data_IF_645345300011
#
_entry.id   IF_645345300011
#
_cell.length_a   1.000
_cell.length_b   1.000
_cell.length_c   1.000
_cell.angle_alpha   90.00
_cell.angle_beta   90.00
_cell.angle_gamma   90.00
#
_symmetry.space_group_name_H-M   'P 1'
#
loop_
_entity.id
_entity.type
_entity.pdbx_description
1 polymer ?
#
# COMPACT_ATOMS: atom_id res chain seq x y z
N UNK A 1 -15.12 -26.95 4.05
CA UNK A 1 -15.76 -25.84 3.37
C UNK A 1 -14.54 -24.92 3.39
N UNK A 2 -14.09 -24.89 5.16
CA UNK A 2 -13.05 -23.87 5.63
C UNK A 2 -11.66 -24.04 5.07
N UNK A 3 -11.48 -25.09 5.01
CA UNK A 3 -9.67 -25.51 4.75
C UNK A 3 -9.57 -25.00 3.21
N UNK A 4 -10.52 -25.02 1.92
CA UNK A 4 -11.05 -25.22 0.42
C UNK A 4 -10.52 -23.37 0.65
N UNK A 5 -11.53 -22.76 1.68
CA UNK A 5 -11.15 -21.02 1.54
C UNK A 5 -10.40 -20.66 1.93
N UNK A 6 -9.68 -21.50 3.24
CA UNK A 6 -8.09 -21.24 3.40
C UNK A 6 -7.18 -21.30 2.61
N UNK A 7 -7.13 -22.34 1.74
CA UNK A 7 -6.28 -22.70 0.55
C UNK A 7 -6.28 -21.21 -0.97
N UNK A 8 -7.95 -21.16 -1.08
CA UNK A 8 -7.76 -20.27 -2.20
C UNK A 8 -7.62 -18.82 -1.26
N UNK A 9 -7.30 -18.22 -0.38
CA UNK A 9 -7.07 -17.49 0.21
C UNK A 9 -5.62 -16.89 0.59
N UNK A 10 -5.04 -18.24 0.38
CA UNK A 10 -2.96 -18.55 0.64
C UNK A 10 -2.48 -18.42 -0.69
N UNK A 11 -3.31 -19.09 -2.00
CA UNK A 11 -3.26 -18.62 -3.41
C UNK A 11 -3.13 -17.61 -3.49
N UNK A 12 -4.18 -16.41 -3.43
CA UNK A 12 -4.50 -14.62 -3.25
C UNK A 12 -3.44 -14.34 -2.72
N UNK A 13 -3.12 -14.55 -2.04
CA UNK A 13 -2.05 -13.77 -1.27
C UNK A 13 -0.77 -13.91 -1.57
N UNK A 14 -0.29 -14.98 -1.61
CA UNK A 14 1.05 -15.54 -2.72
C UNK A 14 1.09 -14.83 -4.36
N UNK A 15 0.14 -14.49 -4.89
CA UNK A 15 -0.20 -14.14 -6.00
C UNK A 15 -0.11 -12.52 -6.10
N UNK A 16 -0.88 -11.84 -4.90
CA UNK A 16 -0.71 -10.58 -4.18
C UNK A 16 0.58 -9.96 -3.97
N UNK A 17 1.48 -10.87 -3.44
CA UNK A 17 2.71 -10.67 -2.52
C UNK A 17 3.99 -10.75 -3.76
N UNK A 18 3.63 -11.63 -5.56
CA UNK A 18 4.60 -11.53 -6.38
C UNK A 18 4.09 -10.20 -7.18
N UNK A 19 2.76 -9.72 -7.18
CA UNK A 19 2.94 -8.56 -7.74
C UNK A 19 3.17 -7.33 -7.01
N UNK A 20 3.35 -7.25 -5.92
CA UNK A 20 3.35 -6.20 -4.70
C UNK A 20 5.07 -6.15 -4.93
N UNK A 21 6.25 -7.60 -4.93
CA UNK A 21 7.04 -7.49 -4.92
C UNK A 21 8.00 -6.91 -6.77
N UNK A 22 7.24 -7.71 -7.67
CA UNK A 22 7.08 -6.96 -8.98
C UNK A 22 6.96 -5.23 -9.34
N UNK A 23 6.60 -4.24 -8.09
CA UNK A 23 6.30 -3.27 -8.25
C UNK A 23 7.30 -2.46 -7.68
N UNK A 24 8.55 -2.69 -7.04
CA UNK A 24 9.68 -2.09 -6.65
C UNK A 24 10.96 -2.05 -7.96
N UNK A 25 11.25 -3.43 -8.77
CA UNK A 25 11.97 -3.27 -9.87
C UNK A 25 11.36 -2.61 -10.89
N UNK A 26 9.96 -2.69 -11.01
CA UNK A 26 9.36 -1.36 -11.97
C UNK A 26 9.45 -0.46 -11.61
N UNK A 27 8.99 0.09 -10.64
CA UNK A 27 9.45 1.39 -9.98
C UNK A 27 10.68 2.13 -10.50
N UNK A 28 11.77 1.70 -10.31
CA UNK A 28 13.75 1.54 -10.76
C UNK A 28 13.60 2.02 -12.22
N UNK A 29 13.50 1.31 -12.49
CA UNK A 29 13.19 1.38 -14.15
C UNK A 29 12.22 2.13 -14.52
N UNK A 30 11.10 2.22 -14.45
CA UNK A 30 10.21 3.55 -15.23
C UNK A 30 11.46 5.11 -14.25
N UNK A 31 11.65 4.92 -13.03
CA UNK A 31 12.10 6.07 -12.45
C UNK A 31 13.45 6.93 -13.49
N UNK A 32 13.73 5.69 -14.19
CA UNK A 32 15.24 6.32 -15.24
C UNK A 32 14.81 7.04 -16.24
N UNK A 33 12.92 7.12 -16.63
CA UNK A 33 12.75 7.58 -17.87
C UNK A 33 11.67 9.03 -17.00
N UNK A 34 11.43 8.29 -16.18
CA UNK A 34 9.76 9.61 -15.41
C UNK A 34 10.16 9.85 -14.19
N UNK A 35 9.89 11.03 -13.68
CA UNK A 35 9.75 11.86 -12.54
C UNK A 35 8.88 11.06 -11.58
N UNK A 36 9.53 11.15 -10.45
CA UNK A 36 8.44 10.93 -9.13
C UNK A 36 7.04 11.13 -9.79
N UNK A 37 6.78 12.84 -9.47
CA UNK A 37 5.28 13.64 -9.35
C UNK A 37 4.61 12.85 -10.54
N UNK A 38 5.11 12.72 -11.81
CA UNK A 38 4.49 12.00 -12.81
C UNK A 38 4.80 10.35 -12.99
N UNK A 39 5.50 9.46 -12.48
CA UNK A 39 4.60 8.26 -12.17
C UNK A 39 3.82 7.84 -10.72
N UNK A 40 3.72 9.00 -10.01
CA UNK A 40 2.51 8.61 -9.17
C UNK A 40 1.25 8.95 -9.39
N UNK A 41 1.11 10.45 -10.28
CA UNK A 41 0.25 10.99 -11.14
C UNK A 41 -0.25 9.37 -11.90
N UNK A 42 0.36 8.86 -12.95
CA UNK A 42 -0.51 7.95 -13.43
C UNK A 42 -0.63 6.54 -12.69
N UNK A 43 0.22 6.54 -11.61
CA UNK A 43 -0.29 5.20 -10.90
C UNK A 43 -1.48 5.60 -10.35
N UNK A 44 -2.16 6.47 -9.41
CA UNK A 44 -3.26 6.54 -9.09
C UNK A 44 -4.29 7.02 -9.83
N UNK A 45 -4.21 7.65 -11.09
CA UNK A 45 -4.77 7.75 -12.25
C UNK A 45 -6.02 6.21 -13.03
N UNK A 46 -4.94 5.74 -12.86
CA UNK A 46 -5.20 4.53 -13.44
C UNK A 46 -5.76 3.45 -12.45
N UNK A 47 -5.09 4.00 -11.30
CA UNK A 47 -5.74 2.76 -10.20
C UNK A 47 -7.57 3.77 -9.60
N UNK A 48 -7.54 4.86 -10.28
CA UNK A 48 -8.80 5.26 -9.77
C UNK A 48 -9.84 4.94 -10.95
N UNK A 49 -9.83 4.92 -11.89
CA UNK A 49 -10.21 4.53 -13.42
C UNK A 49 -10.96 2.79 -12.85
N UNK A 50 -9.51 2.22 -12.49
CA UNK A 50 -10.27 0.51 -12.09
C UNK A 50 -10.85 0.46 -10.61
N UNK A 51 -10.75 1.57 -10.49
CA UNK A 51 -11.80 1.33 -8.89
C UNK A 51 -13.51 1.64 -9.56
N UNK A 52 -13.82 2.33 -10.58
CA UNK A 52 -14.77 2.90 -10.63
C UNK A 52 -15.79 1.30 -10.91
N UNK A 53 -15.27 0.39 -12.02
CA UNK A 53 -16.10 -0.76 -12.34
C UNK A 53 -16.26 -1.64 -11.01
N UNK A 54 -15.20 -1.62 -10.20
CA UNK A 54 -15.51 -2.51 -8.79
C UNK A 54 -16.38 -1.90 -7.99
N UNK A 55 -16.75 -0.40 -7.68
CA UNK A 55 -17.91 0.05 -7.26
C UNK A 55 -19.03 0.23 -7.67
N UNK A 56 -18.73 0.07 -9.41
CA UNK A 56 -20.17 0.09 -9.41
C UNK A 56 -20.61 -1.90 -9.23
N UNK A 57 -19.78 -2.65 -9.60
CA UNK A 57 -20.49 -3.78 -9.15
C UNK A 57 -20.82 -4.30 -7.66
N UNK A 58 -20.03 -3.54 -6.89
CA UNK A 58 -19.65 -3.80 -5.27
C UNK A 58 -21.47 -2.97 -5.06
N UNK A 59 -21.96 -2.10 -5.74
CA UNK A 59 -23.09 -1.50 -5.44
C UNK A 59 -22.61 -0.63 -4.05
N UNK A 60 -21.59 -0.10 -3.91
CA UNK A 60 -20.82 1.28 -3.22
C UNK A 60 -21.29 2.34 -3.74
N UNK A 61 -21.71 3.32 -2.81
CA UNK A 61 -22.10 4.46 -3.37
C UNK A 61 -20.45 5.51 -3.27
N UNK A 62 -20.44 6.47 -4.54
CA UNK A 62 -19.20 7.27 -4.17
C UNK A 62 -19.08 8.50 -3.48
N UNK A 63 -20.42 8.01 -2.49
CA UNK A 63 -20.57 9.55 -1.22
C UNK A 63 -19.45 9.24 -0.13
N UNK A 64 -18.98 10.00 -0.01
CA UNK A 64 -17.89 9.95 0.74
C UNK A 64 -18.58 11.07 2.18
N UNK A 65 -19.13 10.52 3.32
CA UNK A 65 -19.71 11.10 4.43
C UNK A 65 -18.62 12.77 4.81
N UNK A 66 -19.11 13.64 5.24
CA UNK A 66 -18.58 14.81 6.13
C UNK A 66 -17.81 14.53 6.69
N UNK A 67 -17.98 13.10 7.81
CA UNK A 67 -17.28 13.17 9.26
C UNK A 67 -16.09 12.60 8.73
N UNK A 68 -15.92 11.60 7.43
CA UNK A 68 -15.02 11.07 7.15
C UNK A 68 -14.08 11.76 6.30
N UNK A 69 -14.58 13.01 5.66
CA UNK A 69 -13.43 13.97 4.92
C UNK A 69 -12.41 13.91 5.11
N UNK A 70 -12.17 14.60 6.69
CA UNK A 70 -10.76 14.49 7.54
C UNK A 70 -9.86 13.36 7.29
N UNK A 71 -11.01 12.27 7.30
CA UNK A 71 -9.86 10.99 7.30
C UNK A 71 -9.15 10.84 6.20
N UNK A 72 -9.95 10.67 5.08
CA UNK A 72 -9.53 10.86 3.59
C UNK A 72 -8.75 11.72 3.08
N UNK A 73 -9.16 12.96 3.65
CA UNK A 73 -7.76 13.90 3.31
C UNK A 73 -6.44 13.79 3.49
N UNK A 74 -6.35 13.49 5.02
CA UNK A 74 -5.62 12.90 5.87
C UNK A 74 -4.54 11.61 5.48
N UNK A 75 -5.20 10.53 4.94
CA UNK A 75 -4.79 9.55 4.39
C UNK A 75 -4.68 9.80 3.05
N UNK A 76 -4.71 10.89 2.24
CA UNK A 76 -4.41 10.90 0.82
C UNK A 76 -3.07 11.78 0.65
N UNK A 77 -2.73 12.43 2.38
CA UNK A 77 -1.95 13.69 2.02
C UNK A 77 -0.97 12.59 2.38
N UNK A 78 -0.81 12.02 3.59
CA UNK A 78 0.23 10.67 4.02
C UNK A 78 0.64 9.82 2.93
N UNK A 79 -0.67 9.43 2.63
CA UNK A 79 0.28 8.54 0.98
C UNK A 79 0.67 9.00 0.31
N UNK A 80 0.71 10.24 -0.12
CA UNK A 80 1.22 11.40 -1.59
C UNK A 80 2.71 11.61 -0.48
N UNK A 81 2.75 11.68 0.48
CA UNK A 81 4.28 11.88 0.95
C UNK A 81 4.77 10.36 0.91
N UNK A 82 4.17 9.36 1.16
CA UNK A 82 4.84 8.03 1.45
C UNK A 82 4.97 7.69 -0.05
N UNK A 83 4.82 7.63 -1.05
CA UNK A 83 4.84 7.66 -2.37
C UNK A 83 5.78 8.29 -3.01
N UNK A 84 5.91 9.21 -2.78
CA UNK A 84 6.74 10.20 -3.67
C UNK A 84 8.01 9.55 -2.80
N UNK A 85 8.44 9.39 -1.60
CA UNK A 85 9.89 8.96 -0.73
C UNK A 85 9.84 7.77 -1.89
N UNK A 86 9.00 6.40 -1.45
CA UNK A 86 9.01 5.44 -2.48
C UNK A 86 9.63 5.48 -3.44
N UNK A 87 8.96 6.23 -4.78
CA UNK A 87 9.96 6.60 -6.57
C UNK A 87 11.20 7.18 -6.05
N UNK A 88 11.45 7.99 -5.42
CA UNK A 88 12.30 8.96 -5.64
C UNK A 88 13.50 8.25 -4.46
N UNK A 89 13.37 7.06 -3.29
CA UNK A 89 13.79 6.10 -3.35
C UNK A 89 14.32 4.62 -3.37
N UNK A 90 13.50 4.77 -4.19
CA UNK A 90 13.92 3.39 -5.30
C UNK A 90 14.65 4.18 -6.70
N UNK A 91 14.38 5.60 -6.87
CA UNK A 91 15.35 6.80 -7.92
C UNK A 91 17.00 6.17 -7.21
N UNK A 92 17.18 6.55 -6.05
CA UNK A 92 18.34 6.71 -5.19
C UNK A 92 19.28 5.33 -4.98
N UNK A 93 18.10 4.29 -4.27
CA UNK A 93 19.05 3.61 -4.21
C UNK A 93 18.75 1.64 -4.83
N UNK A 94 18.87 0.90 -4.14
CA UNK A 94 18.73 -0.42 -5.50
C UNK A 94 17.06 -1.09 -5.12
N UNK A 95 16.25 -1.14 -5.57
CA UNK A 95 14.78 -1.75 -5.50
C UNK A 95 15.35 -2.78 -4.77
N UNK A 96 16.09 -3.67 -4.85
CA UNK A 96 16.03 -5.13 -4.27
C UNK A 96 15.78 -4.76 -2.38
N UNK A 97 16.65 -3.71 -2.46
CA UNK A 97 16.79 -3.16 -0.51
C UNK A 97 15.83 -2.10 -0.41
N UNK A 98 15.24 -1.51 -1.00
CA UNK A 98 13.70 -0.68 -0.73
C UNK A 98 12.67 -1.95 -0.23
N UNK A 99 12.41 -3.14 -1.35
CA UNK A 99 11.24 -3.92 -0.76
C UNK A 99 11.19 -4.74 0.08
N UNK A 100 12.73 -5.11 0.66
CA UNK A 100 13.36 -6.06 1.68
C UNK A 100 12.93 -4.73 3.12
N UNK A 101 13.68 -3.08 3.26
CA UNK A 101 13.62 -2.67 4.18
C UNK A 101 12.15 -2.14 4.73
N UNK A 102 11.00 -2.01 3.50
CA UNK A 102 9.83 -1.50 3.97
C UNK A 102 9.05 -2.59 4.47
N UNK A 103 9.02 -3.92 3.86
CA UNK A 103 8.18 -5.05 4.50
C UNK A 103 9.03 -5.07 5.41
N UNK A 104 9.84 -4.85 6.48
CA UNK A 104 10.47 -5.52 7.61
C UNK A 104 9.92 -4.51 8.54
N UNK A 105 10.51 -3.43 8.20
CA UNK A 105 10.41 -1.96 8.85
C UNK A 105 8.59 -1.48 9.06
N UNK A 106 8.15 -1.80 7.95
CA UNK A 106 6.33 -1.82 8.05
C UNK A 106 5.64 -1.88 9.71
N UNK A 107 5.90 -3.85 9.50
CA UNK A 107 5.61 -4.11 11.09
C UNK A 107 5.35 -3.50 12.20
N UNK A 108 7.02 -3.50 12.06
CA UNK A 108 7.40 -2.59 13.02
C UNK A 108 7.43 -1.32 13.76
N UNK A 109 7.60 -0.47 12.77
CA UNK A 109 6.76 1.06 12.78
C UNK A 109 4.91 0.49 13.83
N UNK A 110 4.51 -0.26 12.81
CA UNK A 110 2.75 -0.51 12.80
C UNK A 110 2.68 -0.52 14.45
N UNK A 111 3.55 -1.82 14.84
CA UNK A 111 3.11 -2.39 16.28
C UNK A 111 3.55 -1.50 17.38
N UNK A 112 4.90 -0.55 16.76
CA UNK A 112 5.19 0.75 17.85
C UNK A 112 4.01 1.70 17.58
N UNK A 113 3.40 1.85 17.23
CA UNK A 113 2.23 2.99 16.80
C UNK A 113 1.16 2.42 17.34
N UNK A 114 0.76 1.21 17.13
CA UNK A 114 -0.30 0.62 18.05
C UNK A 114 -0.16 0.98 19.69
N UNK A 115 0.83 0.57 19.97
CA UNK A 115 1.29 0.55 21.65
C UNK A 115 1.33 2.04 21.27
N UNK A 116 1.53 3.15 20.85
CA UNK A 116 1.48 4.43 21.96
C UNK A 116 0.17 5.13 21.38
N UNK A 117 -0.16 4.68 20.53
CA UNK A 117 -1.50 5.38 19.91
C UNK A 117 -2.96 4.55 20.99
N UNK A 118 -3.11 3.64 20.50
CA UNK A 118 -4.32 2.10 20.75
C UNK A 118 -3.73 1.83 22.08
N UNK A 119 -2.90 1.73 23.08
CA UNK A 119 -2.48 1.47 24.36
C UNK A 119 -2.58 -0.08 24.65
N UNK A 120 -2.65 -0.66 23.39
CA UNK A 120 -2.31 -2.23 23.15
C UNK A 120 -1.09 -2.63 24.34
N UNK A 121 -1.54 -3.36 24.83
CA UNK A 121 -0.61 -4.08 25.70
C UNK A 121 -0.11 -5.58 24.41
N UNK A 122 0.86 -5.26 23.97
CA UNK A 122 1.67 -6.34 23.20
C UNK A 122 1.92 -7.31 24.36
N UNK A 123 1.61 -8.54 24.13
CA UNK A 123 1.59 -9.97 24.62
C UNK A 123 3.04 -10.60 23.76
N UNK A 124 3.71 -10.83 24.37
CA UNK A 124 4.74 -11.44 23.91
C UNK A 124 5.11 -12.35 23.24
N UNK A 125 4.21 -12.72 22.39
CA UNK A 125 3.71 -13.83 21.33
C UNK A 125 3.50 -13.12 19.79
N UNK A 126 3.41 -11.95 19.74
CA UNK A 126 2.90 -11.35 18.42
C UNK A 126 4.53 -10.35 18.08
N UNK A 127 5.27 -10.57 18.94
CA UNK A 127 6.58 -10.08 18.23
C UNK A 127 7.55 -11.38 17.81
#
# INVERSE_FOLDING_TARGET
VRSLLQFKLQIALMFAMAVWGLSWTNAKILGVYTSPPLSMFWRFFLATICFIPIMKWTNHSFKIPQSAFKFVFLNGFFMTVYNYFYFRGTQLGFAGAGGVIVTTLNPIFTSLLAVVILKDLLKSKDI
#
